data_IF_257250760476
#
_entry.id   IF_257250760476
#
_cell.length_a   1.000
_cell.length_b   1.000
_cell.length_c   1.000
_cell.angle_alpha   90.00
_cell.angle_beta   90.00
_cell.angle_gamma   90.00
#
_symmetry.space_group_name_H-M   'P 1'
#
loop_
_entity.id
_entity.type
_entity.pdbx_description
1 polymer ?
#
# COMPACT_ATOMS: atom_id res chain seq x y z
N UNK A 1 -24.56 -1.68 18.31
CA UNK A 1 -23.03 -1.34 18.16
C UNK A 1 -22.47 -1.71 16.66
N UNK A 2 -23.70 -1.84 15.95
CA UNK A 2 -23.74 -1.82 14.40
C UNK A 2 -23.48 -0.14 13.71
N UNK A 3 -23.81 0.85 14.32
CA UNK A 3 -23.68 2.06 13.91
C UNK A 3 -22.33 3.01 13.39
N UNK A 4 -20.92 2.52 13.53
CA UNK A 4 -19.98 3.17 13.31
C UNK A 4 -19.18 2.57 11.73
N UNK A 5 -19.66 1.21 11.28
CA UNK A 5 -19.28 1.19 10.07
C UNK A 5 -19.76 1.92 9.06
N UNK A 6 -19.58 2.74 8.35
CA UNK A 6 -20.03 3.76 7.11
C UNK A 6 -19.31 3.94 6.68
N UNK A 7 -19.19 4.14 4.72
CA UNK A 7 -18.71 4.67 3.92
C UNK A 7 -19.11 6.26 4.15
N UNK A 8 -17.88 6.77 3.46
CA UNK A 8 -17.62 8.48 3.70
C UNK A 8 -17.31 9.01 2.29
N UNK A 9 -17.35 10.27 2.31
CA UNK A 9 -16.96 11.04 0.81
C UNK A 9 -15.57 12.43 1.81
N UNK A 10 -14.69 11.74 0.43
CA UNK A 10 -13.50 12.73 0.52
C UNK A 10 -13.19 13.18 -0.71
N UNK A 11 -11.98 13.95 -0.76
CA UNK A 11 -10.87 14.86 -1.80
C UNK A 11 -9.65 13.90 -1.40
N UNK A 12 -9.54 13.17 -2.72
CA UNK A 12 -8.08 12.59 -3.05
C UNK A 12 -6.90 13.60 -3.14
N UNK A 13 -5.74 13.22 -2.08
CA UNK A 13 -4.90 13.99 -1.89
C UNK A 13 -3.43 12.68 -2.19
N UNK A 14 -2.41 13.53 -2.86
CA UNK A 14 -1.60 13.07 -3.81
C UNK A 14 -0.50 13.35 -2.78
N UNK A 15 0.10 12.31 -1.87
CA UNK A 15 1.60 13.11 -0.82
C UNK A 15 2.69 12.88 -1.53
N UNK A 16 2.44 12.28 -2.94
CA UNK A 16 4.45 12.16 -2.95
C UNK A 16 4.15 12.56 -4.96
N UNK A 17 3.92 13.59 -5.43
CA UNK A 17 4.27 14.43 -6.59
C UNK A 17 4.93 14.58 -6.99
N UNK A 18 6.21 14.39 -6.18
CA UNK A 18 8.03 14.48 -6.76
C UNK A 18 8.26 13.49 -6.12
N UNK A 19 8.13 12.01 -6.53
CA UNK A 19 8.19 10.74 -5.90
C UNK A 19 9.16 10.21 -6.94
N UNK A 20 10.05 9.59 -6.55
CA UNK A 20 10.89 8.40 -7.12
C UNK A 20 10.38 8.11 -8.52
N UNK A 21 9.11 7.48 -8.20
CA UNK A 21 7.51 7.07 -9.05
C UNK A 21 7.18 7.89 -10.06
N UNK A 22 7.53 8.40 -11.12
CA UNK A 22 6.87 9.62 -12.30
C UNK A 22 5.72 9.94 -12.20
N UNK A 23 5.20 8.33 -12.63
CA UNK A 23 3.30 8.80 -13.06
C UNK A 23 3.23 9.35 -11.60
N UNK A 24 3.68 9.71 -10.62
CA UNK A 24 2.57 9.88 -9.38
C UNK A 24 2.98 12.11 -9.57
N UNK A 25 3.78 12.67 -10.42
CA UNK A 25 3.91 13.83 -11.33
C UNK A 25 3.15 14.10 -12.37
N UNK A 26 2.21 15.10 -12.83
CA UNK A 26 1.51 15.49 -14.12
C UNK A 26 2.27 15.11 -15.44
N UNK A 27 3.02 15.71 -15.08
CA UNK A 27 4.26 15.80 -16.73
C UNK A 27 4.46 14.10 -17.72
N UNK A 28 4.96 13.36 -16.54
CA UNK A 28 4.80 11.90 -16.90
C UNK A 28 3.60 11.18 -16.91
N UNK A 29 2.77 11.25 -16.05
CA UNK A 29 1.80 10.75 -15.96
C UNK A 29 1.14 10.85 -17.72
N UNK A 30 0.92 12.16 -18.09
CA UNK A 30 0.36 12.78 -19.24
C UNK A 30 1.19 11.77 -20.40
N UNK A 31 1.88 11.91 -20.76
CA UNK A 31 3.14 10.69 -21.49
C UNK A 31 2.77 9.70 -21.58
N UNK A 32 1.64 8.97 -20.65
CA UNK A 32 1.26 7.54 -20.56
C UNK A 32 -0.20 7.89 -20.66
N UNK A 33 -0.52 8.82 -21.03
CA UNK A 33 -2.12 8.81 -21.73
C UNK A 33 -2.97 9.08 -20.12
N UNK A 34 -2.25 9.38 -19.34
CA UNK A 34 -3.04 9.63 -17.88
C UNK A 34 -3.60 11.36 -18.11
N UNK A 35 -4.60 11.64 -17.44
CA UNK A 35 -5.11 13.09 -17.19
C UNK A 35 -3.98 13.91 -16.51
N UNK A 36 -3.10 13.05 -15.61
CA UNK A 36 -2.74 13.47 -14.49
C UNK A 36 -1.80 13.19 -13.74
N UNK A 37 -0.77 13.36 -12.18
CA UNK A 37 -0.40 12.89 -11.61
C UNK A 37 -1.57 11.55 -10.56
N UNK A 38 -0.90 10.64 -10.97
CA UNK A 38 -1.81 9.46 -9.74
C UNK A 38 -1.81 9.60 -8.68
N UNK A 39 -2.85 9.73 -7.82
CA UNK A 39 -2.49 9.02 -6.43
C UNK A 39 -2.25 8.01 -5.98
N UNK A 40 -1.16 7.92 -5.12
CA UNK A 40 -0.81 6.19 -5.29
C UNK A 40 -1.82 5.23 -4.70
N UNK A 41 -1.85 4.33 -5.18
CA UNK A 41 -2.32 2.68 -5.25
C UNK A 41 -2.83 2.64 -3.44
N UNK A 42 -1.72 2.38 -3.01
CA UNK A 42 -1.45 2.66 -1.74
C UNK A 42 -2.55 3.14 -0.56
N UNK A 43 -2.39 4.82 -1.19
CA UNK A 43 -3.53 5.88 -0.72
C UNK A 43 -4.85 5.59 -0.86
N UNK A 44 -5.30 5.50 -2.17
CA UNK A 44 -6.66 4.67 -2.72
C UNK A 44 -6.86 3.33 -1.63
N UNK A 45 -6.14 2.40 -1.55
CA UNK A 45 -6.18 1.60 -0.76
C UNK A 45 -6.96 2.19 0.98
N UNK A 46 -5.69 2.81 1.40
CA UNK A 46 -6.18 3.25 2.66
C UNK A 46 -7.50 4.35 2.49
N UNK A 47 -7.86 4.80 2.06
CA UNK A 47 -9.17 5.26 1.68
C UNK A 47 -10.32 3.93 1.71
N UNK A 48 -10.25 2.90 1.00
CA UNK A 48 -11.03 1.89 1.60
C UNK A 48 -11.46 1.44 2.95
N UNK A 49 -10.08 1.09 3.29
CA UNK A 49 -9.53 0.80 4.74
C UNK A 49 -9.94 1.90 6.44
N UNK A 50 -9.88 3.09 6.07
CA UNK A 50 -10.67 3.77 6.76
C UNK A 50 -11.56 3.49 7.70
N UNK A 51 -12.78 3.15 7.27
CA UNK A 51 -14.19 2.53 7.68
C UNK A 51 -13.68 1.53 8.59
N UNK A 52 -12.80 0.58 8.54
CA UNK A 52 -12.15 -0.22 9.44
C UNK A 52 -11.63 0.10 10.85
N UNK A 53 -10.81 1.93 10.46
CA UNK A 53 -10.26 2.21 11.70
C UNK A 53 -11.30 2.50 12.43
N UNK A 54 -11.90 3.65 12.03
CA UNK A 54 -13.27 4.06 12.46
C UNK A 54 -14.09 3.17 13.05
N UNK A 55 -14.46 2.02 12.59
CA UNK A 55 -15.10 1.35 13.95
C UNK A 55 -14.85 0.12 14.62
N UNK A 56 -13.66 -0.18 14.35
CA UNK A 56 -12.86 -1.44 15.00
C UNK A 56 -12.09 -0.82 15.73
N UNK A 57 -10.98 0.67 15.32
CA UNK A 57 -10.04 0.77 16.36
C UNK A 57 -9.04 0.26 16.37
N UNK A 58 -8.10 -0.02 17.30
CA UNK A 58 -7.07 -0.69 16.91
C UNK A 58 -6.94 -2.11 16.56
N UNK A 59 -8.14 -2.97 16.73
CA UNK A 59 -8.13 -4.18 16.10
C UNK A 59 -7.59 -3.93 15.06
N UNK A 60 -8.35 -2.90 14.12
CA UNK A 60 -8.04 -3.03 12.58
C UNK A 60 -6.83 -2.78 12.17
N UNK A 61 -5.85 -2.77 13.02
CA UNK A 61 -4.49 -2.73 12.80
C UNK A 61 -3.77 -4.00 13.48
N UNK A 62 -4.55 -4.64 13.93
CA UNK A 62 -3.81 -5.97 14.48
C UNK A 62 -4.92 -7.07 14.80
N UNK A 63 -4.50 -7.79 13.72
CA UNK A 63 -5.38 -9.05 13.31
C UNK A 63 -5.97 -9.12 12.66
N UNK A 64 -6.39 -8.40 11.52
CA UNK A 64 -7.27 -8.47 10.30
C UNK A 64 -6.33 -8.57 9.01
N UNK A 65 -7.48 -9.08 8.26
CA UNK A 65 -6.76 -9.12 7.02
C UNK A 65 -7.52 -7.94 5.84
N UNK A 66 -6.96 -7.89 4.42
CA UNK A 66 -7.65 -6.64 4.03
C UNK A 66 -6.91 -7.04 2.42
N UNK A 67 -7.69 -6.44 1.68
CA UNK A 67 -7.75 -7.17 0.15
C UNK A 67 -8.19 -5.89 -0.75
N UNK A 68 -7.24 -5.38 -1.36
CA UNK A 68 -7.78 -4.11 -2.40
C UNK A 68 -7.35 -4.19 -3.86
N UNK A 69 -7.88 -4.16 -4.48
CA UNK A 69 -7.77 -3.94 -6.56
C UNK A 69 -8.03 -2.80 -6.15
N UNK A 70 -6.82 -1.80 -7.25
CA UNK A 70 -7.27 -0.65 -8.34
C UNK A 70 -7.57 -0.97 -9.29
N UNK A 71 -8.44 -0.45 -10.05
CA UNK A 71 -8.91 -0.64 -11.30
C UNK A 71 -8.55 0.39 -12.44
N UNK A 72 -9.17 1.56 -11.60
CA UNK A 72 -8.44 3.45 -12.82
C UNK A 72 -7.76 4.08 -11.53
N UNK A 73 -7.04 5.00 -12.25
CA UNK A 73 -6.91 6.08 -11.46
C UNK A 73 -7.79 7.10 -10.97
N UNK A 74 -7.07 7.52 -9.51
CA UNK A 74 -7.72 8.70 -8.72
C UNK A 74 -7.05 9.99 -9.06
N UNK A 75 -7.16 10.95 -8.80
CA UNK A 75 -6.17 12.34 -8.90
C UNK A 75 -6.24 12.76 -8.22
N UNK A 76 -5.19 13.46 -7.85
CA UNK A 76 -5.07 14.86 -6.41
C UNK A 76 -6.29 15.67 -6.95
N UNK A 77 -6.73 16.23 -5.71
CA UNK A 77 -8.00 17.05 -5.65
C UNK A 77 -9.32 16.56 -6.04
N UNK A 78 -9.49 15.01 -6.78
CA UNK A 78 -10.83 14.61 -7.47
C UNK A 78 -11.78 14.03 -6.04
N UNK A 79 -12.97 14.29 -6.37
CA UNK A 79 -13.87 13.95 -5.41
C UNK A 79 -14.15 12.47 -5.44
N UNK A 80 -14.21 11.97 -4.46
CA UNK A 80 -14.62 10.13 -3.90
C UNK A 80 -15.72 10.13 -3.05
N UNK A 81 -16.04 8.74 -3.17
CA UNK A 81 -17.57 7.93 -2.62
C UNK A 81 -16.42 7.10 -2.29
N UNK A 82 -16.63 6.24 -0.52
CA UNK A 82 -16.52 4.71 -0.51
C UNK A 82 -17.62 4.46 -0.07
N UNK A 83 -18.11 3.26 -0.83
CA UNK A 83 -19.59 2.56 -0.58
C UNK A 83 -19.28 1.77 0.06
N UNK A 84 -19.77 1.23 1.25
CA UNK A 84 -19.61 -0.33 1.82
C UNK A 84 -21.34 -1.35 1.43
N UNK A 85 -20.66 -2.23 0.10
CA UNK A 85 -21.33 -2.73 -0.41
C UNK A 85 -21.68 -3.84 0.40
N UNK A 86 -21.19 -4.67 1.31
CA UNK A 86 -21.85 -5.97 2.22
C UNK A 86 -21.02 -5.59 3.66
N UNK A 87 -21.92 -6.10 4.46
CA UNK A 87 -21.22 -5.69 5.57
C UNK A 87 -21.73 -7.22 6.69
N UNK A 88 -20.66 -7.02 7.85
CA UNK A 88 -20.52 -8.45 8.64
C UNK A 88 -20.36 -8.65 10.19
N UNK A 89 -20.31 -8.45 11.01
CA UNK A 89 -19.84 -8.04 12.23
C UNK A 89 -18.15 -8.33 12.64
N UNK A 90 -17.47 -8.55 11.80
CA UNK A 90 -16.12 -8.78 11.82
C UNK A 90 -15.91 -7.98 10.40
N UNK A 91 -16.31 -7.39 9.61
CA UNK A 91 -15.99 -7.07 8.27
C UNK A 91 -16.65 -6.12 7.33
N UNK A 92 -16.15 -6.19 5.95
CA UNK A 92 -17.08 -5.29 5.17
C UNK A 92 -16.26 -5.95 3.77
N UNK A 93 -17.09 -5.50 2.92
CA UNK A 93 -16.73 -5.49 1.11
C UNK A 93 -17.17 -3.76 1.00
N UNK A 94 -16.01 -3.15 0.27
CA UNK A 94 -16.46 -2.11 -0.17
C UNK A 94 -15.91 -1.34 -1.67
N UNK A 95 -16.40 -0.34 -2.05
CA UNK A 95 -15.98 0.05 -3.13
C UNK A 95 -15.62 1.87 -3.38
N UNK A 96 -14.55 2.19 -4.20
CA UNK A 96 -14.51 3.42 -4.47
C UNK A 96 -14.95 4.04 -5.46
N UNK A 97 -15.52 5.09 -5.35
CA UNK A 97 -16.16 5.71 -6.75
C UNK A 97 -15.57 7.64 -6.52
N UNK A 98 -15.63 7.47 -8.21
CA UNK A 98 -15.30 9.12 -8.28
C UNK A 98 -16.50 9.94 -8.33
N UNK A 99 -16.71 11.07 -8.86
CA UNK A 99 -17.94 11.51 -8.83
C UNK A 99 -18.65 11.55 -9.76
N UNK A 100 -18.29 11.01 -10.97
CA UNK A 100 -19.41 10.58 -11.36
C UNK A 100 -19.84 8.91 -11.72
N UNK A 101 -19.63 8.34 -10.90
CA UNK A 101 -19.82 7.06 -10.12
C UNK A 101 -19.40 5.90 -10.63
N UNK A 102 -18.23 6.36 -11.24
CA UNK A 102 -17.23 5.18 -11.87
C UNK A 102 -16.61 4.37 -10.88
N UNK A 103 -16.55 3.32 -10.90
CA UNK A 103 -15.78 2.44 -9.95
C UNK A 103 -14.40 2.46 -10.36
N UNK A 104 -13.65 2.80 -9.06
CA UNK A 104 -11.97 3.16 -9.60
C UNK A 104 -11.06 1.75 -8.77
N UNK A 105 -12.04 1.64 -7.53
CA UNK A 105 -10.92 0.36 -6.83
C UNK A 105 -12.28 0.17 -5.48
N UNK A 106 -12.12 -1.17 -5.05
CA UNK A 106 -12.63 -2.36 -4.76
C UNK A 106 -11.78 -3.25 -3.50
N UNK A 107 -12.48 -3.28 -2.47
CA UNK A 107 -11.72 -4.10 -1.17
C UNK A 107 -12.95 -4.70 -0.35
N UNK A 108 -11.78 -5.71 0.07
CA UNK A 108 -12.45 -6.40 1.43
C UNK A 108 -11.94 -6.10 2.84
N UNK A 109 -12.42 -6.16 3.87
CA UNK A 109 -11.48 -6.40 5.67
C UNK A 109 -12.30 -7.17 6.27
N UNK A 110 -11.61 -7.72 7.15
CA UNK A 110 -11.42 -8.76 7.62
C UNK A 110 -11.13 -9.07 9.01
N UNK A 111 -11.54 -8.82 9.82
CA UNK A 111 -11.36 -9.11 11.29
C UNK A 111 -11.04 -11.12 11.77
N UNK A 112 -10.00 -10.91 12.12
CA UNK A 112 -9.71 -12.28 12.50
C UNK A 112 -8.76 -12.54 13.59
N UNK A 113 -9.14 -13.10 14.45
CA UNK A 113 -9.02 -13.75 16.14
C UNK A 113 -7.78 -14.35 16.45
N UNK A 114 -7.33 -15.41 14.99
CA UNK A 114 -6.13 -15.77 14.65
C UNK A 114 -6.13 -15.62 13.41
N UNK A 115 -4.72 -15.14 12.98
CA UNK A 115 -3.97 -15.58 11.28
C UNK A 115 -4.44 -16.69 10.45
N UNK A 116 -4.86 -17.15 9.24
CA UNK A 116 -5.07 -17.89 8.44
C UNK A 116 -3.76 -18.68 7.66
N UNK A 117 -2.86 -17.60 8.39
CA UNK A 117 -1.77 -17.96 7.70
C UNK A 117 -0.36 -18.18 9.18
N UNK A 118 0.52 -18.48 9.36
CA UNK A 118 1.19 -18.63 9.70
C UNK A 118 2.17 -17.06 9.43
N UNK A 119 2.27 -16.67 11.04
CA UNK A 119 3.05 -15.26 10.58
C UNK A 119 4.48 -15.46 10.19
N UNK A 120 4.87 -14.79 9.62
CA UNK A 120 6.77 -14.71 8.82
C UNK A 120 7.38 -14.77 9.31
N UNK A 121 8.32 -15.57 9.36
CA UNK A 121 9.50 -15.93 10.02
C UNK A 121 10.72 -14.49 9.53
N UNK A 122 11.72 -13.73 10.90
CA UNK A 122 12.57 -13.04 10.26
C UNK A 122 13.62 -14.14 10.11
N UNK A 123 14.09 -13.76 8.82
CA UNK A 123 15.09 -14.33 7.54
C UNK A 123 16.28 -13.60 7.81
N UNK A 124 16.59 -12.01 8.14
CA UNK A 124 17.99 -11.45 8.37
C UNK A 124 18.30 -10.95 7.19
N UNK A 125 17.68 -10.75 6.17
CA UNK A 125 18.18 -10.28 4.85
C UNK A 125 19.15 -9.05 4.48
N UNK A 126 20.31 -9.11 4.14
CA UNK A 126 21.41 -7.96 3.84
C UNK A 126 20.33 -6.95 3.20
N UNK A 127 21.42 -6.28 3.63
CA UNK A 127 20.32 -4.68 3.14
C UNK A 127 20.37 -4.04 1.78
N UNK A 128 19.49 -3.68 1.41
CA UNK A 128 18.73 -3.31 -0.31
C UNK A 128 20.09 -2.61 -0.76
N UNK A 129 20.63 -2.88 -1.88
CA UNK A 129 21.37 -1.87 -2.41
C UNK A 129 21.24 0.00 -2.35
N UNK A 130 22.41 0.22 -2.26
CA UNK A 130 22.25 1.70 -2.92
C UNK A 130 21.57 2.13 -3.85
N UNK A 131 21.05 3.40 -4.45
CA UNK A 131 20.44 3.86 -4.79
C UNK A 131 21.14 3.84 -6.39
N UNK A 132 22.39 4.31 -6.55
CA UNK A 132 23.45 4.10 -7.90
C UNK A 132 23.36 2.94 -8.18
N UNK A 133 23.34 1.79 -7.67
CA UNK A 133 24.00 -0.11 -7.41
C UNK A 133 23.04 -0.50 -8.01
N UNK A 134 21.51 0.17 -7.93
CA UNK A 134 20.21 -0.06 -8.20
C UNK A 134 20.31 -1.25 -9.57
N UNK A 135 20.18 -2.35 -9.90
CA UNK A 135 19.91 -2.56 -11.42
C UNK A 135 18.06 -2.10 -12.48
N UNK A 136 18.19 -2.07 -13.60
CA UNK A 136 17.05 -1.97 -14.07
C UNK A 136 15.77 -2.97 -13.74
N UNK A 137 14.45 -2.55 -13.38
CA UNK A 137 13.49 -3.27 -13.11
C UNK A 137 12.83 -4.23 -14.82
N UNK A 138 13.81 -4.92 -15.20
CA UNK A 138 13.71 -5.73 -16.37
C UNK A 138 13.38 -7.43 -15.58
N UNK A 139 12.92 -7.91 -16.62
CA UNK A 139 12.15 -9.38 -16.22
C UNK A 139 13.42 -10.43 -16.27
N UNK A 140 14.73 -10.22 -16.95
CA UNK A 140 16.02 -10.88 -16.39
C UNK A 140 16.05 -10.42 -15.18
N UNK A 141 16.58 -8.79 -14.44
CA UNK A 141 17.33 -9.11 -13.46
C UNK A 141 15.85 -9.36 -12.42
N UNK A 142 14.76 -8.62 -12.26
CA UNK A 142 13.75 -9.40 -11.36
C UNK A 142 13.53 -11.31 -11.10
N UNK A 143 14.19 -11.96 -12.63
CA UNK A 143 13.83 -13.88 -12.41
C UNK A 143 14.75 -13.87 -11.89
N UNK A 144 16.25 -13.07 -11.83
CA UNK A 144 17.50 -13.29 -10.89
C UNK A 144 17.25 -13.50 -9.58
N UNK A 145 16.83 -12.10 -9.25
CA UNK A 145 16.26 -11.73 -7.95
C UNK A 145 15.66 -12.44 -6.88
N UNK A 146 14.22 -13.20 -8.02
CA UNK A 146 13.78 -14.08 -7.21
C UNK A 146 14.25 -15.44 -6.99
N UNK A 147 15.22 -15.93 -7.42
CA UNK A 147 16.22 -16.91 -7.10
C UNK A 147 17.14 -16.31 -5.61
N UNK A 148 18.04 -15.30 -6.05
CA UNK A 148 19.01 -14.88 -5.28
C UNK A 148 18.82 -13.94 -4.14
N UNK A 149 17.27 -13.73 -4.13
CA UNK A 149 16.41 -12.64 -3.13
C UNK A 149 16.36 -11.15 -3.19
N UNK A 150 15.93 -10.66 -2.38
CA UNK A 150 15.66 -9.14 -2.67
C UNK A 150 16.68 -8.53 -1.06
N UNK A 151 17.41 -7.58 -0.89
CA UNK A 151 17.51 -6.78 0.26
C UNK A 151 16.30 -6.38 1.13
N UNK A 152 16.87 -6.10 2.51
CA UNK A 152 16.29 -5.36 3.84
C UNK A 152 16.14 -4.03 3.55
N UNK A 153 14.78 -3.65 3.95
CA UNK A 153 15.03 -1.91 4.27
C UNK A 153 14.56 -1.89 5.53
N UNK A 154 14.79 -0.27 5.66
CA UNK A 154 14.28 -0.17 7.13
C UNK A 154 13.26 1.21 7.27
N UNK A 155 11.96 1.19 7.20
CA UNK A 155 11.58 2.74 7.39
C UNK A 155 10.35 2.70 8.75
N UNK A 156 10.24 4.23 9.28
CA UNK A 156 9.56 4.47 10.53
C UNK A 156 8.73 5.21 10.16
N UNK A 157 7.56 4.98 10.78
CA UNK A 157 6.03 6.12 10.82
C UNK A 157 6.37 6.82 11.95
N UNK A 158 6.86 8.68 11.61
CA UNK A 158 6.62 9.58 11.89
C UNK A 158 5.88 10.88 11.50
N UNK A 159 5.96 11.63 11.97
CA UNK A 159 5.55 13.32 11.38
C UNK A 159 6.04 13.48 10.03
N UNK A 160 7.34 13.36 9.91
CA UNK A 160 8.00 13.69 8.98
C UNK A 160 8.04 12.36 7.82
N UNK A 161 7.36 11.46 8.08
CA UNK A 161 7.01 10.44 6.73
C UNK A 161 5.99 10.92 5.91
N UNK A 162 6.70 10.60 4.41
CA UNK A 162 5.64 11.28 3.32
C UNK A 162 4.12 10.72 3.03
N UNK A 163 3.74 9.40 4.20
CA UNK A 163 2.41 8.89 4.20
C UNK A 163 2.00 8.98 5.33
N UNK A 164 2.59 9.85 6.27
CA UNK A 164 2.05 10.26 7.65
C UNK A 164 0.32 10.47 7.63
N UNK A 165 0.53 11.96 6.18
CA UNK A 165 -0.84 12.52 6.05
C UNK A 165 -1.38 11.90 4.43
N UNK A 166 -2.68 10.83 4.32
CA UNK A 166 -3.25 10.96 3.28
C UNK A 166 -4.26 11.25 2.62
N UNK A 167 -4.42 12.11 3.24
CA UNK A 167 -6.01 12.89 3.25
C UNK A 167 -5.23 14.62 3.10
N UNK A 168 -6.52 15.39 2.52
CA UNK A 168 -5.80 16.97 2.76
C UNK A 168 -5.69 17.28 3.76
N UNK A 169 -6.24 17.23 4.57
CA UNK A 169 -6.13 17.24 6.19
C UNK A 169 -5.39 15.90 7.03
N UNK A 170 -5.24 16.25 8.40
CA UNK A 170 -4.70 15.48 9.06
C UNK A 170 -5.90 15.04 10.50
N UNK A 171 -7.13 16.25 9.85
CA UNK A 171 -8.35 16.27 11.04
C UNK A 171 -9.54 15.27 9.79
N UNK A 172 -9.11 15.33 8.63
CA UNK A 172 -9.87 14.25 8.03
C UNK A 172 -9.21 12.78 7.99
N UNK A 173 -8.06 12.32 8.29
CA UNK A 173 -7.91 10.91 8.86
C UNK A 173 -7.99 10.46 9.86
N UNK A 174 -8.73 9.26 10.50
CA UNK A 174 -8.88 8.89 11.71
C UNK A 174 -8.22 9.33 12.95
N UNK A 175 -8.43 9.69 14.00
CA UNK A 175 -7.72 9.88 15.14
C UNK A 175 -6.35 8.96 15.35
N UNK A 176 -6.94 7.66 14.92
CA UNK A 176 -6.02 6.88 15.73
C UNK A 176 -4.66 6.63 15.00
N UNK A 177 -4.67 6.81 13.74
CA UNK A 177 -3.61 6.17 12.80
C UNK A 177 -2.96 7.85 12.24
N UNK A 178 -2.76 8.92 12.86
CA UNK A 178 -2.18 10.14 12.67
C UNK A 178 -0.94 10.46 12.92
N UNK A 179 0.07 10.43 12.25
CA UNK A 179 1.31 10.64 12.62
C UNK A 179 1.44 11.95 13.78
N UNK A 180 1.53 10.92 14.86
CA UNK A 180 1.83 12.00 16.14
C UNK A 180 2.02 11.00 17.28
N UNK A 181 2.29 11.26 18.45
CA UNK A 181 3.60 10.67 19.97
C UNK A 181 2.25 9.51 20.22
N UNK A 182 0.85 9.47 19.95
CA UNK A 182 -0.28 8.67 20.44
C UNK A 182 -1.14 7.70 19.40
N UNK A 183 -0.35 8.23 18.02
CA UNK A 183 -0.72 7.28 16.89
C UNK A 183 -0.16 6.49 16.81
N UNK A 184 -0.59 5.58 15.57
CA UNK A 184 0.20 4.29 14.65
C UNK A 184 -0.26 4.41 13.43
N UNK A 185 0.58 3.67 12.75
CA UNK A 185 0.90 3.00 11.68
C UNK A 185 -0.38 3.43 10.78
N UNK A 186 -0.69 4.13 9.87
CA UNK A 186 -1.66 4.05 9.21
C UNK A 186 -1.93 3.50 7.85
N UNK A 187 -3.10 2.99 7.01
CA UNK A 187 -2.34 1.68 6.01
C UNK A 187 -2.16 2.28 4.93
N UNK A 188 -1.97 3.65 4.60
CA UNK A 188 -1.17 3.50 3.26
C UNK A 188 0.70 3.74 3.68
N UNK A 189 1.06 3.87 4.84
CA UNK A 189 2.17 3.56 5.45
C UNK A 189 2.96 2.28 5.64
N UNK A 190 1.89 1.17 6.09
CA UNK A 190 2.03 -0.45 6.17
C UNK A 190 2.01 -0.95 4.21
N UNK A 191 1.17 -0.24 3.64
CA UNK A 191 0.90 -0.61 2.18
C UNK A 191 2.14 -0.45 1.65
N UNK A 192 2.58 0.88 1.91
CA UNK A 192 3.94 1.61 1.12
C UNK A 192 4.76 0.98 1.20
N UNK A 193 4.99 -0.14 2.06
CA UNK A 193 5.87 -0.92 2.43
C UNK A 193 6.35 -1.90 1.54
N UNK A 194 5.23 -2.24 0.78
CA UNK A 194 5.49 -3.05 -0.61
C UNK A 194 5.95 -2.33 -1.87
N UNK A 195 5.61 -0.65 -1.73
CA UNK A 195 6.02 0.02 -3.15
C UNK A 195 7.91 0.03 -2.80
N UNK A 196 7.82 0.48 -1.85
CA UNK A 196 9.08 0.79 -1.13
C UNK A 196 10.36 -0.73 -1.28
N UNK A 197 9.87 -1.82 -1.19
CA UNK A 197 10.53 -2.83 -1.14
C UNK A 197 10.74 -3.36 -2.74
N UNK A 198 10.00 -3.17 -3.41
CA UNK A 198 9.97 -3.08 -4.79
C UNK A 198 11.19 -2.30 -4.86
N UNK A 199 10.84 -1.07 -5.31
CA UNK A 199 11.39 0.38 -5.70
C UNK A 199 13.06 0.25 -5.32
N UNK A 200 13.41 -0.04 -3.79
CA UNK A 200 14.97 0.08 -3.12
C UNK A 200 15.27 -1.30 -3.42
N UNK A 201 14.90 -2.24 -4.18
CA UNK A 201 15.90 -3.29 -4.84
C UNK A 201 16.43 -3.22 -6.19
N UNK A 202 14.93 -2.92 -6.98
CA UNK A 202 15.63 -2.28 -8.34
C UNK A 202 15.27 -1.28 -9.06
N UNK A 203 15.85 -0.43 -10.01
CA UNK A 203 15.19 1.00 -10.67
C UNK A 203 14.12 0.62 -11.31
N UNK A 204 12.77 1.49 -11.23
CA UNK A 204 12.43 0.92 -11.65
C UNK A 204 11.78 2.62 -13.02
N UNK A 205 11.08 2.65 -14.10
CA UNK A 205 10.70 3.23 -15.06
C UNK A 205 9.38 3.68 -14.26
N UNK A 206 8.43 4.49 -14.97
CA UNK A 206 6.71 4.32 -14.52
C UNK A 206 6.05 3.37 -14.22
N UNK A 207 5.33 3.33 -13.30
CA UNK A 207 4.68 1.70 -12.54
C UNK A 207 3.80 1.89 -12.15
N UNK A 208 2.53 0.64 -11.98
CA UNK A 208 1.70 1.13 -11.37
C UNK A 208 1.12 -0.55 -10.04
N UNK A 209 0.87 0.19 -8.58
CA UNK A 209 0.61 -0.51 -8.20
C UNK A 209 -0.94 -1.22 -8.48
N UNK A 210 -1.35 -2.42 -8.22
CA UNK A 210 -2.66 -2.54 -8.47
C UNK A 210 -3.55 -3.36 -8.00
N UNK A 211 -2.59 -4.33 -6.64
CA UNK A 211 -3.47 -5.02 -6.07
C UNK A 211 -2.47 -5.06 -4.82
N UNK A 212 -3.21 -5.62 -3.63
CA UNK A 212 -2.39 -5.89 -2.22
C UNK A 212 -3.31 -6.43 -1.22
N UNK A 213 -2.51 -7.63 -0.87
CA UNK A 213 -3.14 -8.63 -0.15
C UNK A 213 -2.45 -8.26 1.39
N UNK A 214 -3.11 -8.12 2.39
CA UNK A 214 -1.97 -7.45 3.41
C UNK A 214 -2.49 -8.52 4.97
N UNK A 215 -1.95 -8.81 5.85
CA UNK A 215 -2.30 -9.47 6.91
C UNK A 215 -1.81 -7.99 7.92
N UNK A 216 -2.53 -7.78 8.72
CA UNK A 216 -1.97 -6.46 9.91
C UNK A 216 -2.11 -7.67 10.86
N UNK A 217 -0.68 -7.89 11.66
CA UNK A 217 -0.49 -8.92 12.50
C UNK A 217 -0.68 -8.10 13.79
N UNK A 218 0.34 -7.14 13.58
CA UNK A 218 0.34 -6.05 15.16
C UNK A 218 0.08 -4.57 15.00
N UNK A 219 0.11 -3.66 16.07
CA UNK A 219 -0.41 -2.69 15.69
C UNK A 219 1.05 -1.83 15.61
N UNK A 220 1.77 -0.80 15.01
CA UNK A 220 2.56 0.25 14.97
C UNK A 220 2.80 1.14 15.28
N UNK A 221 3.05 1.18 16.69
CA UNK A 221 3.13 2.79 17.40
C UNK A 221 4.04 3.97 16.50
N UNK A 222 3.72 5.26 16.71
CA UNK A 222 4.47 6.05 16.10
C UNK A 222 5.85 6.01 16.75
N UNK A 223 7.14 6.40 15.76
CA UNK A 223 8.53 6.41 15.83
C UNK A 223 9.02 4.72 15.55
N UNK A 224 8.12 4.00 15.87
CA UNK A 224 8.83 2.64 15.73
C UNK A 224 9.50 2.15 14.06
N UNK A 225 10.58 1.72 14.33
CA UNK A 225 11.67 1.45 13.49
C UNK A 225 10.88 -0.16 12.38
N UNK A 226 10.38 -0.09 11.60
CA UNK A 226 10.71 -1.22 11.32
C UNK A 226 11.50 -1.87 10.25
N UNK A 227 11.67 -3.34 9.69
CA UNK A 227 12.73 -3.65 8.95
C UNK A 227 11.60 -4.88 8.26
N UNK A 228 11.73 -4.59 6.91
CA UNK A 228 11.14 -5.08 5.83
C UNK A 228 11.80 -5.55 5.05
N UNK A 229 11.52 -6.80 4.76
CA UNK A 229 11.96 -8.84 3.89
C UNK A 229 11.31 -8.75 2.71
N UNK A 230 11.47 -8.21 1.93
CA UNK A 230 10.50 -8.57 0.41
C UNK A 230 11.14 -9.88 0.08
N UNK A 231 10.53 -10.52 -0.75
CA UNK A 231 10.59 -11.60 -1.75
C UNK A 231 10.10 -11.43 -3.05
N UNK A 232 10.48 -11.76 -4.04
CA UNK A 232 9.84 -12.04 -5.86
C UNK A 232 9.35 -13.25 -5.75
N UNK A 233 7.78 -13.06 -5.53
CA UNK A 233 6.71 -14.10 -5.38
C UNK A 233 6.63 -14.87 -7.28
N UNK A 234 6.43 -14.13 -8.07
CA UNK A 234 5.78 -14.42 -9.37
C UNK A 234 6.19 -13.28 -10.16
N UNK A 235 6.35 -13.45 -11.43
CA UNK A 235 6.91 -12.68 -12.53
C UNK A 235 5.74 -12.78 -13.74
N UNK A 236 4.99 -12.55 -14.18
CA UNK A 236 4.57 -12.72 -15.65
C UNK A 236 4.36 -11.47 -16.89
N UNK A 237 4.08 -11.75 -17.59
CA UNK A 237 3.44 -11.07 -18.76
C UNK A 237 1.58 -10.76 -18.86
N UNK A 238 1.24 -9.46 -18.68
CA UNK A 238 -0.31 -9.80 -19.52
C UNK A 238 -0.55 -8.61 -19.98
N UNK A 239 -1.40 -8.69 -21.22
CA UNK A 239 -1.68 -7.74 -22.33
C UNK A 239 -0.48 -6.68 -22.60
N UNK A 240 0.34 -7.28 -22.75
CA UNK A 240 1.49 -6.55 -23.35
C UNK A 240 2.43 -5.93 -21.91
N UNK A 241 2.17 -5.94 -20.67
CA UNK A 241 2.56 -5.02 -19.25
C UNK A 241 3.14 -6.44 -19.04
N UNK A 242 4.21 -5.94 -18.42
CA UNK A 242 5.64 -6.93 -17.27
C UNK A 242 4.74 -7.03 -15.74
N UNK A 243 4.17 -7.74 -15.44
CA UNK A 243 3.69 -7.93 -13.74
C UNK A 243 5.06 -8.11 -12.86
N UNK A 244 4.93 -7.97 -11.54
CA UNK A 244 5.06 -8.61 -10.83
C UNK A 244 4.51 -8.94 -9.30
N UNK A 245 4.84 -9.91 -8.48
CA UNK A 245 3.90 -10.29 -7.27
C UNK A 245 5.52 -9.97 -6.62
N UNK A 246 4.84 -9.21 -5.15
CA UNK A 246 5.99 -9.58 -3.91
C UNK A 246 5.41 -9.54 -2.83
N UNK A 247 5.94 -10.43 -2.62
CA UNK A 247 5.92 -10.84 -0.80
C UNK A 247 6.52 -9.68 0.01
N UNK A 248 6.03 -9.56 1.31
CA UNK A 248 7.08 -8.22 1.94
C UNK A 248 6.35 -8.71 3.66
N UNK A 249 7.23 -8.50 4.62
CA UNK A 249 6.97 -8.96 5.71
C UNK A 249 7.64 -7.94 6.79
N UNK A 250 6.81 -6.73 7.67
CA UNK A 250 7.74 -6.19 8.38
C UNK A 250 7.41 -6.59 10.00
N UNK A 251 8.59 -6.04 10.25
CA UNK A 251 9.55 -6.52 11.77
C UNK A 251 9.44 -5.12 12.60
N UNK A 252 9.26 -5.27 13.55
CA UNK A 252 9.54 -4.28 14.77
C UNK A 252 10.72 -4.89 15.44
N UNK A 253 11.73 -4.04 16.17
CA UNK A 253 13.43 -4.06 16.88
C UNK A 253 13.29 -5.23 17.45
N UNK A 254 12.02 -6.18 17.78
CA UNK A 254 12.57 -7.28 18.22
C UNK A 254 12.59 -8.49 17.61
N UNK A 255 12.13 -8.64 16.46
CA UNK A 255 11.94 -9.56 15.15
C UNK A 255 10.40 -10.03 14.96
N UNK A 256 9.62 -9.08 16.08
CA UNK A 256 7.91 -10.03 15.73
C UNK A 256 7.38 -9.03 14.57
N UNK A 257 6.53 -10.09 13.73
CA UNK A 257 6.04 -9.75 12.71
C UNK A 257 4.89 -8.64 12.77
N UNK A 258 4.74 -7.87 12.27
CA UNK A 258 3.44 -6.63 11.91
C UNK A 258 2.90 -6.60 10.96
N UNK A 259 3.58 -7.07 9.72
CA UNK A 259 2.82 -7.27 8.68
C UNK A 259 3.18 -8.10 7.41
N UNK A 260 2.21 -8.92 7.06
CA UNK A 260 2.69 -10.15 5.72
C UNK A 260 1.48 -9.01 4.95
N UNK A 261 2.53 -9.06 3.61
CA UNK A 261 1.85 -8.67 2.95
C UNK A 261 2.09 -9.14 0.82
N UNK A 262 1.28 -9.07 0.31
CA UNK A 262 1.65 -9.12 -1.07
C UNK A 262 0.89 -8.40 -2.34
N UNK A 263 1.95 -7.56 -2.94
CA UNK A 263 1.61 -6.71 -3.72
C UNK A 263 1.97 -7.00 -5.13
N UNK A 264 0.77 -7.06 -6.35
CA UNK A 264 0.85 -6.85 -7.46
C UNK A 264 0.91 -5.29 -8.22
N UNK A 265 2.15 -5.17 -9.02
CA UNK A 265 2.32 -4.36 -9.98
C UNK A 265 2.64 -4.37 -10.88
N UNK A 266 2.57 -3.35 -12.14
CA UNK A 266 2.90 -3.53 -13.51
C UNK A 266 4.29 -2.70 -13.14
N UNK A 267 5.60 -3.16 -13.25
CA UNK A 267 6.41 -2.39 -13.43
C UNK A 267 7.11 -2.43 -14.57
N UNK A 268 6.68 -2.57 -15.79
CA UNK A 268 6.81 -1.79 -17.40
C UNK A 268 5.48 -2.18 -17.94
N UNK A 269 4.91 -0.55 -18.37
CA UNK A 269 4.15 -0.73 -19.24
C UNK A 269 3.94 -0.53 -20.89
N UNK A 270 3.12 -1.29 -20.85
CA UNK A 270 3.52 -1.50 -23.15
C UNK A 270 3.87 -0.62 -23.55
N UNK A 271 4.55 -0.56 -24.45
CA UNK A 271 4.98 0.32 -25.64
C UNK A 271 3.43 1.13 -26.55
N UNK A 272 3.19 2.08 -26.09
CA UNK A 272 1.89 2.46 -27.02
C UNK A 272 2.05 2.26 -28.53
#
# INVERSE_FOLDING_TARGET
MTDLLQGFRGTAYNPVPQSENRIHGDEIARQHGFRGGLVPGVVVSAYLLDPAVRAFGLPALAGSYAEVVVHKPLYDGDAFDVKLEAQAANGYRAALFDAHGTRLCEGRFELRPSPSVPPPSWRGLPRAPRAAEREPATREVLSRLQTQGLGSLRARFDAEHEMGRYHPTLEAQPALVRPEPSGYANFAFLLGLTDWALARNVRLGPWLHLQTWSHHLAPVPYGTELVIEPRVHDLFERKGHQFVDIDVAAFDADQRPVLAARMRAIYELRSA
#
